data_IF_880584707551
#
_entry.id   IF_880584707551
#
_cell.length_a   1.000
_cell.length_b   1.000
_cell.length_c   1.000
_cell.angle_alpha   90.00
_cell.angle_beta   90.00
_cell.angle_gamma   90.00
#
_symmetry.space_group_name_H-M   'P 1'
#
loop_
_entity.id
_entity.type
_entity.pdbx_description
1 polymer ?
#
# COMPACT_ATOMS: atom_id res chain seq x y z
N UNK A 1 -12.18 -3.40 0.34
CA UNK A 1 -12.74 -3.21 1.29
C UNK A 1 -13.60 -4.47 1.32
N UNK A 2 -14.03 -5.12 2.10
CA UNK A 2 -15.16 -6.16 2.68
C UNK A 2 -16.32 -5.74 3.44
N UNK A 3 -17.66 -5.54 3.35
CA UNK A 3 -18.64 -5.03 4.00
C UNK A 3 -18.76 -5.42 4.90
N UNK A 4 -19.35 -5.27 6.26
CA UNK A 4 -20.00 -6.07 7.56
C UNK A 4 -21.46 -5.71 7.04
N UNK A 5 -22.36 -7.11 7.94
CA UNK A 5 -23.89 -7.33 7.72
C UNK A 5 -24.72 -6.10 8.06
N UNK A 6 -24.15 -5.63 9.20
CA UNK A 6 -24.62 -4.39 9.99
C UNK A 6 -24.34 -2.77 9.80
N UNK A 7 -23.43 -3.11 8.35
CA UNK A 7 -22.88 -1.59 7.70
C UNK A 7 -21.34 -1.46 8.65
N UNK A 8 -20.62 -0.62 7.63
CA UNK A 8 -19.41 -0.63 8.00
C UNK A 8 -18.25 -1.76 7.29
N UNK A 9 -17.21 -1.77 7.94
CA UNK A 9 -15.97 -3.05 6.87
C UNK A 9 -15.94 -4.07 7.89
N UNK A 10 -15.77 -5.52 7.41
CA UNK A 10 -15.75 -6.38 8.43
C UNK A 10 -14.01 -6.88 8.19
N UNK A 11 -13.58 -6.40 7.03
CA UNK A 11 -12.27 -6.14 6.99
C UNK A 11 -11.55 -5.31 5.67
N UNK A 12 -10.51 -4.76 5.97
CA UNK A 12 -9.97 -4.42 4.69
C UNK A 12 -8.25 -4.97 4.62
N UNK A 13 -7.97 -5.48 3.40
CA UNK A 13 -6.59 -5.58 2.66
C UNK A 13 -6.01 -4.30 2.78
N UNK A 14 -5.01 -3.74 2.51
CA UNK A 14 -4.19 -2.64 1.77
C UNK A 14 -2.50 -3.34 1.96
N UNK A 15 -1.91 -3.12 0.45
CA UNK A 15 -0.65 -3.29 0.57
C UNK A 15 -0.08 -2.77 -0.46
N UNK A 16 1.44 -2.51 -0.66
CA UNK A 16 2.09 -2.33 -1.88
C UNK A 16 2.47 -3.92 -2.17
N UNK A 17 2.38 -3.53 -3.57
CA UNK A 17 3.12 -5.31 -4.58
C UNK A 17 4.42 -5.46 -4.28
N UNK A 18 5.03 -4.19 -3.72
CA UNK A 18 6.35 -3.83 -3.58
C UNK A 18 6.84 -4.74 -1.90
N UNK A 19 8.14 -6.01 -1.92
CA UNK A 19 7.93 -6.41 -0.29
C UNK A 19 8.19 -5.40 0.79
N UNK A 20 8.99 -4.17 0.38
CA UNK A 20 8.42 -2.31 1.52
C UNK A 20 8.08 -1.57 0.67
N UNK A 21 7.94 -0.87 1.44
CA UNK A 21 7.49 0.66 1.08
C UNK A 21 8.85 1.49 0.74
N UNK A 22 8.84 2.42 -0.31
CA UNK A 22 10.19 3.13 -0.47
C UNK A 22 10.53 4.10 0.51
N UNK A 23 9.33 4.59 1.07
CA UNK A 23 9.32 5.48 2.21
C UNK A 23 10.45 5.09 3.38
N UNK A 24 10.33 3.46 3.75
CA UNK A 24 11.10 2.61 4.69
C UNK A 24 12.04 2.96 4.48
N UNK A 25 12.77 2.60 3.39
CA UNK A 25 14.18 2.49 2.75
C UNK A 25 14.75 3.92 3.00
N UNK A 26 14.11 5.04 2.28
CA UNK A 26 14.16 6.55 2.87
C UNK A 26 14.82 6.53 4.20
N UNK A 27 13.70 6.58 4.86
CA UNK A 27 14.05 6.67 6.62
C UNK A 27 14.99 5.27 7.24
N UNK A 28 15.97 4.37 7.09
CA UNK A 28 16.94 3.72 6.83
C UNK A 28 18.02 4.61 6.36
N UNK A 29 18.36 4.95 5.47
CA UNK A 29 19.37 5.51 4.92
C UNK A 29 19.20 6.93 5.76
N UNK A 30 18.32 8.11 6.21
CA UNK A 30 18.63 8.92 6.43
C UNK A 30 18.97 8.61 8.27
N UNK A 31 18.70 7.65 8.93
CA UNK A 31 19.09 6.80 10.18
C UNK A 31 20.56 6.18 10.09
N UNK A 32 21.08 6.00 8.68
CA UNK A 32 22.11 5.52 8.84
C UNK A 32 22.32 3.67 9.21
N UNK A 33 20.72 3.04 8.93
CA UNK A 33 20.33 1.82 9.18
C UNK A 33 20.52 0.75 8.01
N UNK A 34 21.00 -0.59 8.50
CA UNK A 34 21.23 -1.24 7.44
C UNK A 34 19.55 -1.59 7.17
N UNK A 35 18.96 -2.30 5.88
CA UNK A 35 18.00 -2.54 5.44
C UNK A 35 18.08 -4.29 5.43
N UNK A 36 16.42 -5.14 5.98
CA UNK A 36 16.96 -6.47 5.66
C UNK A 36 16.97 -6.74 4.29
N UNK A 37 17.74 -8.12 3.99
CA UNK A 37 17.82 -9.00 2.84
C UNK A 37 16.13 -9.35 2.18
N UNK A 38 16.08 -9.07 0.79
CA UNK A 38 14.88 -9.25 0.21
C UNK A 38 14.00 -8.13 -0.55
N UNK A 39 14.45 -6.71 0.72
CA UNK A 39 13.40 -5.60 0.55
C UNK A 39 14.09 -4.83 -1.27
N UNK A 40 15.32 -5.21 -1.03
CA UNK A 40 15.95 -4.64 -2.46
C UNK A 40 17.23 -4.83 -3.11
N UNK A 41 17.45 -4.71 -4.24
CA UNK A 41 18.53 -5.12 -5.12
C UNK A 41 19.64 -3.56 -5.32
N UNK A 42 20.69 -3.62 -5.91
CA UNK A 42 21.47 -2.52 -5.92
C UNK A 42 21.16 -2.12 -7.64
N UNK A 43 21.87 -1.01 -8.44
CA UNK A 43 22.02 -1.03 -9.55
C UNK A 43 22.58 -1.67 -10.33
N UNK A 44 23.34 -3.11 -9.72
CA UNK A 44 23.72 -4.44 -10.36
C UNK A 44 22.96 -5.46 -10.36
N UNK A 45 21.59 -4.93 -9.68
CA UNK A 45 20.74 -6.40 -9.50
C UNK A 45 20.95 -7.05 -8.38
N UNK A 46 22.27 -6.91 -7.80
CA UNK A 46 22.39 -7.93 -6.64
C UNK A 46 21.91 -7.62 -5.17
N UNK A 47 21.24 -8.57 -4.18
CA UNK A 47 20.93 -7.87 -3.28
C UNK A 47 21.61 -7.28 -2.10
N UNK A 48 20.75 -6.55 -1.46
CA UNK A 48 21.65 -5.24 -0.74
C UNK A 48 21.17 -4.82 0.56
N UNK A 49 21.80 -4.74 1.63
CA UNK A 49 21.39 -4.03 3.44
C UNK A 49 21.50 -3.29 2.97
N UNK A 50 22.72 -2.03 1.97
CA UNK A 50 23.03 -0.68 2.12
C UNK A 50 21.60 -0.26 1.75
N UNK A 51 20.90 0.93 2.48
CA UNK A 51 19.71 1.46 1.84
C UNK A 51 19.86 2.87 0.56
N UNK A 52 21.67 3.20 0.66
CA UNK A 52 21.57 4.26 -0.53
C UNK A 52 22.16 3.48 -1.87
N UNK A 53 22.69 2.11 -1.71
CA UNK A 53 22.73 1.12 -2.83
C UNK A 53 20.88 1.03 -3.52
N UNK A 54 20.38 0.34 -2.49
CA UNK A 54 18.88 0.34 -2.44
C UNK A 54 18.30 1.57 -3.59
N UNK A 55 18.34 2.66 -3.17
CA UNK A 55 17.88 3.82 -3.61
C UNK A 55 18.66 4.43 -4.98
N UNK A 56 19.53 3.14 -5.21
CA UNK A 56 19.91 3.44 -6.71
C UNK A 56 19.82 2.04 -7.31
N UNK A 57 19.01 1.45 -6.98
CA UNK A 57 18.81 0.38 -7.22
C UNK A 57 16.91 0.13 -7.72
N UNK A 58 16.75 -0.92 -7.12
CA UNK A 58 15.33 -1.40 -7.22
C UNK A 58 14.82 -2.22 -5.66
N UNK A 59 13.49 -1.92 -5.70
CA UNK A 59 12.64 -2.67 -5.03
C UNK A 59 12.36 -4.15 -5.49
N UNK A 60 12.26 -5.07 -4.13
CA UNK A 60 12.03 -6.49 -4.55
C UNK A 60 10.42 -6.74 -4.31
N UNK A 61 9.88 -7.35 -5.33
CA UNK A 61 7.84 -7.85 -5.45
C UNK A 61 7.59 -8.72 -3.72
N UNK A 62 7.03 -8.25 -3.15
CA UNK A 62 6.28 -9.28 -2.39
C UNK A 62 5.87 -10.45 -2.77
N UNK A 63 6.83 -11.45 -1.49
CA UNK A 63 6.77 -12.95 -2.54
C UNK A 63 7.02 -13.13 -3.90
N UNK A 64 8.19 -12.75 -4.49
CA UNK A 64 8.51 -12.86 -5.23
C UNK A 64 8.39 -12.46 -6.94
N UNK A 65 8.51 -13.63 -7.70
CA UNK A 65 7.90 -13.74 -9.02
C UNK A 65 5.81 -13.64 -9.57
N UNK A 66 5.41 -13.87 -8.13
CA UNK A 66 3.79 -13.68 -7.52
C UNK A 66 3.00 -12.34 -7.33
N UNK A 67 4.11 -12.00 -6.77
CA UNK A 67 3.91 -10.21 -6.29
C UNK A 67 4.30 -9.35 -7.71
N UNK A 68 5.54 -9.58 -8.38
CA UNK A 68 6.00 -8.93 -9.59
C UNK A 68 4.26 -9.38 -10.32
N UNK A 69 3.79 -10.51 -10.89
CA UNK A 69 2.47 -10.29 -11.67
C UNK A 69 1.22 -9.71 -11.06
N UNK A 70 1.20 -9.35 -9.57
CA UNK A 70 0.27 -8.56 -9.27
C UNK A 70 0.57 -6.89 -9.65
N UNK A 71 2.30 -6.37 -9.19
CA UNK A 71 2.23 -5.50 -10.06
C UNK A 71 2.40 -5.11 -11.42
N UNK A 72 2.05 -6.18 -12.17
CA UNK A 72 2.10 -6.20 -13.68
C UNK A 72 0.58 -5.92 -13.89
N UNK A 73 -0.25 -6.60 -12.75
CA UNK A 73 -2.07 -6.55 -13.08
C UNK A 73 -2.19 -5.21 -12.59
N UNK A 74 -1.63 -4.77 -11.96
CA UNK A 74 -2.06 -3.23 -11.21
C UNK A 74 -1.78 -2.07 -12.25
N UNK A 75 -0.37 -2.25 -12.72
CA UNK A 75 0.10 -0.92 -14.27
C UNK A 75 -0.90 -1.08 -14.82
N UNK A 76 -1.33 -2.54 -15.39
CA UNK A 76 -2.36 -2.12 -16.47
C UNK A 76 -3.79 -2.16 -16.01
N UNK A 77 -4.34 -2.24 -15.18
CA UNK A 77 -5.84 -1.42 -14.36
C UNK A 77 -5.73 -0.41 -14.05
N UNK A 78 -4.26 0.45 -13.77
CA UNK A 78 -4.26 1.49 -12.86
C UNK A 78 -4.18 2.63 -14.30
N UNK A 79 -2.65 2.40 -15.38
CA UNK A 79 -2.35 2.71 -15.70
C UNK A 79 -2.83 2.43 -17.51
N UNK A 80 -2.72 1.42 -18.11
CA UNK A 80 -3.31 1.03 -19.56
C UNK A 80 -4.96 1.26 -19.64
N UNK A 81 -5.70 1.15 -18.79
CA UNK A 81 -6.78 0.75 -19.14
C UNK A 81 -7.87 1.94 -19.09
N UNK A 82 -6.86 2.82 -17.68
CA UNK A 82 -7.81 4.10 -17.35
C UNK A 82 -7.08 5.51 -18.71
N UNK A 83 -6.01 4.41 -19.37
CA UNK A 83 -5.83 5.95 -20.52
C UNK A 83 -4.35 7.01 -19.73
N UNK A 84 -3.79 6.61 -18.16
CA UNK A 84 -3.20 7.26 -17.39
C UNK A 84 -1.77 6.83 -18.20
N UNK A 85 -0.82 7.39 -17.42
CA UNK A 85 0.47 7.16 -18.13
C UNK A 85 1.31 6.48 -17.30
N UNK A 86 2.09 5.54 -18.10
CA UNK A 86 2.81 4.35 -17.21
C UNK A 86 3.69 4.45 -16.38
N UNK A 87 3.80 4.24 -15.26
CA UNK A 87 5.22 3.92 -14.39
C UNK A 87 6.39 4.03 -14.90
N UNK A 88 6.46 3.50 -16.05
CA UNK A 88 7.99 3.73 -16.79
C UNK A 88 8.39 5.33 -17.05
N UNK A 89 7.42 6.21 -17.08
CA UNK A 89 7.36 7.59 -17.19
C UNK A 89 6.84 8.37 -16.49
N UNK A 90 6.57 8.33 -15.22
CA UNK A 90 6.04 8.88 -14.10
C UNK A 90 7.61 9.90 -13.69
N UNK A 91 7.40 11.28 -13.70
CA UNK A 91 7.99 11.84 -13.06
C UNK A 91 8.17 11.90 -11.83
N UNK A 92 9.62 12.10 -11.05
CA UNK A 92 9.06 12.72 -9.54
C UNK A 92 7.86 13.20 -9.01
N UNK A 93 7.43 12.32 -7.67
CA UNK A 93 6.74 12.20 -7.35
C UNK A 93 6.68 12.68 -5.94
N UNK A 94 7.78 13.80 -5.60
CA UNK A 94 7.87 14.86 -4.68
C UNK A 94 8.76 16.06 -4.88
N UNK A 95 8.70 16.21 -6.71
CA UNK A 95 8.72 17.97 -6.81
C UNK A 95 8.01 18.90 -6.39
N UNK A 96 8.57 20.11 -5.52
CA UNK A 96 8.15 20.71 -4.85
C UNK A 96 6.66 21.62 -6.29
N UNK A 97 7.47 21.88 -7.54
CA UNK A 97 6.86 22.45 -8.14
C UNK A 97 6.12 21.20 -9.55
N UNK A 98 5.98 21.78 -10.26
CA UNK A 98 5.31 20.77 -11.56
C UNK A 98 4.06 20.20 -12.23
N UNK A 99 3.93 19.77 -13.43
CA UNK A 99 2.58 19.16 -14.04
C UNK A 99 1.84 18.23 -12.75
N UNK A 100 0.55 18.16 -13.16
CA UNK A 100 -0.26 16.66 -12.31
C UNK A 100 0.61 15.66 -12.75
N UNK A 101 0.97 14.80 -12.25
CA UNK A 101 1.53 13.40 -12.02
C UNK A 101 0.50 12.34 -13.30
N UNK A 102 -0.25 12.70 -13.96
CA UNK A 102 -1.35 12.09 -14.57
C UNK A 102 -1.57 10.52 -13.95
N UNK A 103 -1.45 10.36 -13.05
CA UNK A 103 -1.56 9.39 -12.77
C UNK A 103 -3.12 8.69 -12.37
N UNK A 104 -3.06 6.85 -12.98
CA UNK A 104 -4.41 6.29 -12.61
C UNK A 104 -5.11 5.54 -11.99
N UNK A 105 -5.86 5.35 -11.35
CA UNK A 105 -6.26 4.71 -10.22
C UNK A 105 -7.83 3.61 -10.56
N UNK A 106 -7.72 2.73 -10.57
CA UNK A 106 -8.88 1.72 -10.76
C UNK A 106 -9.82 0.96 -9.64
N UNK A 107 -10.71 0.99 -9.69
CA UNK A 107 -11.84 0.70 -8.60
C UNK A 107 -12.56 -0.09 -8.97
N UNK A 108 -12.65 -1.25 -8.37
CA UNK A 108 -13.67 -2.30 -8.53
C UNK A 108 -14.63 -2.79 -7.36
N UNK A 109 -15.95 -2.64 -7.71
CA UNK A 109 -17.26 -2.64 -6.62
C UNK A 109 -17.95 -3.85 -6.94
N UNK A 110 -17.96 -4.56 -6.48
CA UNK A 110 -19.48 -5.74 -6.73
C UNK A 110 -19.71 -5.78 -5.29
N UNK A 111 -21.82 -5.73 -5.26
CA UNK A 111 -22.61 -6.06 -4.35
C UNK A 111 -22.50 -7.44 -4.55
N UNK A 112 -22.11 -8.15 -3.49
CA UNK A 112 -22.09 -9.36 -2.90
C UNK A 112 -23.53 -10.12 -2.78
N UNK A 113 -24.48 -9.06 -2.59
CA UNK A 113 -25.61 -9.51 -2.12
C UNK A 113 -26.52 -9.82 -3.56
N UNK A 114 -26.17 -9.02 -3.93
CA UNK A 114 -26.70 -9.76 -5.89
C UNK A 114 -26.35 -11.16 -6.43
N UNK A 115 -25.29 -11.35 -5.92
CA UNK A 115 -24.94 -13.01 -6.54
C UNK A 115 -25.51 -14.20 -5.35
N UNK A 116 -25.30 -13.70 -3.74
CA UNK A 116 -25.16 -14.57 -2.71
C UNK A 116 -26.59 -14.16 -1.63
N UNK A 117 -26.87 -13.11 -1.88
CA UNK A 117 -27.58 -12.69 -0.62
C UNK A 117 -27.20 -12.30 0.79
N UNK A 118 -27.90 -12.77 1.40
CA UNK A 118 -27.56 -13.13 2.63
C UNK A 118 -26.22 -13.73 3.08
N UNK A 119 -26.32 -15.17 2.44
CA UNK A 119 -25.48 -16.06 2.23
C UNK A 119 -23.93 -15.82 2.39
N UNK A 120 -23.44 -14.67 1.61
CA UNK A 120 -21.93 -13.87 1.63
C UNK A 120 -21.79 -13.64 3.17
N UNK A 121 -22.53 -13.01 4.17
CA UNK A 121 -22.31 -13.01 4.92
C UNK A 121 -21.90 -14.06 6.05
N UNK A 122 -22.70 -14.68 5.74
CA UNK A 122 -22.59 -16.27 6.94
C UNK A 122 -21.23 -16.86 6.31
N UNK A 123 -20.64 -16.71 5.01
CA UNK A 123 -19.50 -17.50 4.66
C UNK A 123 -18.22 -16.66 5.19
N UNK A 124 -18.85 -15.43 4.95
CA UNK A 124 -17.71 -14.19 5.68
C UNK A 124 -17.33 -14.36 7.02
N UNK A 125 -18.55 -14.23 7.96
CA UNK A 125 -18.39 -14.64 9.09
C UNK A 125 -17.92 -16.27 9.32
N UNK A 126 -17.95 -16.99 9.08
CA UNK A 126 -17.06 -18.20 9.17
C UNK A 126 -15.59 -18.32 9.05
N UNK A 127 -15.36 -17.51 7.84
CA UNK A 127 -13.93 -17.28 7.88
C UNK A 127 -13.18 -16.28 8.80
N UNK A 128 -13.64 -15.44 8.95
CA UNK A 128 -13.75 -14.67 10.43
C UNK A 128 -13.81 -15.34 11.86
N UNK A 129 -14.40 -16.13 12.05
CA UNK A 129 -14.60 -16.89 13.45
C UNK A 129 -13.24 -17.79 13.68
N UNK A 130 -12.79 -18.89 12.17
CA UNK A 130 -11.66 -19.69 12.03
C UNK A 130 -10.36 -18.67 12.20
N UNK A 131 -10.32 -17.59 11.85
CA UNK A 131 -9.13 -16.94 11.78
C UNK A 131 -8.99 -16.70 13.19
N UNK A 132 -10.06 -15.74 14.10
CA UNK A 132 -10.02 -15.15 15.12
C UNK A 132 -9.86 -16.34 16.45
N UNK A 133 -10.02 -17.34 16.37
CA UNK A 133 -10.17 -18.84 17.01
C UNK A 133 -8.32 -19.19 17.20
N UNK A 134 -7.99 -18.31 16.30
CA UNK A 134 -6.54 -18.63 16.65
C UNK A 134 -5.61 -17.55 17.51
N UNK A 135 -4.77 -18.07 18.43
CA UNK A 135 -3.99 -16.92 18.97
C UNK A 135 -2.99 -15.88 18.06
N UNK A 136 -3.15 -14.95 18.12
CA UNK A 136 -2.55 -13.89 17.59
C UNK A 136 -2.94 -13.52 16.05
N UNK A 137 -3.74 -13.97 16.11
CA UNK A 137 -4.58 -14.09 14.51
C UNK A 137 -5.69 -13.31 14.21
N UNK A 138 -5.61 -12.35 12.95
CA UNK A 138 -6.62 -11.01 13.05
C UNK A 138 -7.14 -11.16 11.76
N UNK A 139 -8.05 -10.81 10.95
CA UNK A 139 -8.36 -10.40 9.98
C UNK A 139 -7.58 -8.41 9.60
N UNK A 140 -7.03 -8.71 8.32
CA UNK A 140 -6.66 -7.32 7.95
C UNK A 140 -7.37 -6.64 7.97
N UNK A 141 -7.30 -5.30 8.89
CA UNK A 141 -7.47 -3.62 8.75
C UNK A 141 -9.04 -3.95 9.61
N UNK A 142 -9.73 -4.94 10.41
CA UNK A 142 -10.47 -5.38 11.15
C UNK A 142 -10.62 -4.18 12.36
N UNK A 143 -11.39 -4.29 12.94
CA UNK A 143 -11.36 -3.38 14.33
C UNK A 143 -10.29 -1.91 14.23
N UNK A 144 -10.63 -1.51 13.38
CA UNK A 144 -9.55 -0.02 12.78
C UNK A 144 -10.32 0.93 13.67
N UNK A 145 -9.57 1.37 14.95
CA UNK A 145 -10.35 2.40 15.32
C UNK A 145 -9.32 3.85 14.99
N UNK A 146 -10.07 4.90 14.58
CA UNK A 146 -9.56 5.84 14.02
C UNK A 146 -8.74 7.06 15.55
N UNK A 147 -7.96 7.35 15.12
CA UNK A 147 -7.50 8.07 16.38
C UNK A 147 -8.33 9.39 16.48
N UNK A 148 -8.62 10.08 17.15
CA UNK A 148 -9.71 11.46 17.44
C UNK A 148 -8.66 12.78 17.72
N UNK A 149 -7.62 12.58 17.33
CA UNK A 149 -6.15 13.38 17.61
C UNK A 149 -5.20 12.65 16.92
N UNK A 150 -4.09 13.56 16.03
CA UNK A 150 -3.11 13.86 15.54
C UNK A 150 -1.95 13.95 15.82
N UNK A 151 -0.75 13.58 16.44
CA UNK A 151 0.40 13.95 16.32
C UNK A 151 0.86 14.21 15.74
N UNK A 152 1.27 15.95 15.54
CA UNK A 152 1.88 16.82 14.49
C UNK A 152 3.30 17.47 14.70
N UNK A 153 4.60 16.95 14.22
CA UNK A 153 5.36 18.00 14.95
C UNK A 153 5.71 19.28 14.50
N UNK A 154 6.08 19.82 15.55
CA UNK A 154 6.09 21.52 16.02
C UNK A 154 6.50 22.04 14.43
N UNK A 155 7.52 21.57 13.87
CA UNK A 155 7.55 22.29 12.37
C UNK A 155 6.59 22.02 10.86
N UNK A 156 5.78 20.82 11.37
CA UNK A 156 4.94 20.30 10.20
C UNK A 156 3.45 21.45 10.93
N UNK A 157 3.40 21.83 12.16
CA UNK A 157 2.03 22.53 12.16
C UNK A 157 2.57 23.74 11.99
N UNK A 158 3.74 24.43 11.79
CA UNK A 158 3.96 26.10 11.77
C UNK A 158 3.90 26.14 9.83
N UNK A 159 4.41 25.46 9.52
CA UNK A 159 4.69 24.70 8.10
C UNK A 159 2.67 25.16 7.61
N UNK A 160 1.66 24.25 8.00
CA UNK A 160 0.81 24.01 7.62
C UNK A 160 -0.30 25.54 8.22
N UNK A 161 0.50 26.12 9.21
CA UNK A 161 -0.39 27.40 9.54
C UNK A 161 -0.04 28.59 7.96
N UNK A 162 1.66 28.54 7.69
CA UNK A 162 1.86 29.12 6.93
C UNK A 162 1.12 29.43 5.85
N UNK A 163 0.50 28.54 4.96
CA UNK A 163 0.10 28.16 3.91
C UNK A 163 -1.51 28.10 4.13
N UNK A 164 -2.11 28.25 4.95
CA UNK A 164 -3.48 29.02 5.38
C UNK A 164 -3.49 30.05 5.42
N UNK A 165 -2.99 30.95 5.27
CA UNK A 165 -3.01 32.65 5.37
C UNK A 165 -3.20 32.81 3.70
#
# INVERSE_FOLDING_TARGET
>A
SVPAKQGGLAFQFDQSTSAIALGKITMAAAAGEEIPLGWAVDANGNPTTDPHAALNGSLMSTGGYKGWGLGLMVEVLAAALTGSVNSLDVKGLKLPDGEPHDLGQFYFLVDPTTFAGDTFYERLRRVSESVENQPGARLPGANRSLPSNVNISTILWEKTRALAE
#
